data_IF_587251834392
#
_entry.id   IF_587251834392
#
_cell.length_a   1.000
_cell.length_b   1.000
_cell.length_c   1.000
_cell.angle_alpha   90.00
_cell.angle_beta   90.00
_cell.angle_gamma   90.00
#
_symmetry.space_group_name_H-M   'P 1'
#
loop_
_entity.id
_entity.type
_entity.pdbx_description
1 polymer ?
#
# COMPACT_ATOMS: atom_id res chain seq x y z
N UNK A 1 -24.95 14.12 40.98
CA UNK A 1 -24.59 13.54 40.16
C UNK A 1 -23.95 11.88 39.84
N UNK A 2 -22.42 12.26 40.55
CA UNK A 2 -21.60 11.02 40.37
C UNK A 2 -22.36 9.42 41.17
N UNK A 3 -23.31 9.48 42.09
CA UNK A 3 -24.34 8.33 42.71
C UNK A 3 -25.13 8.02 41.91
N UNK A 4 -25.80 8.91 41.00
CA UNK A 4 -26.83 8.43 40.13
C UNK A 4 -25.99 7.87 38.80
N UNK A 5 -24.90 8.40 38.50
CA UNK A 5 -23.99 7.73 37.08
C UNK A 5 -23.85 6.29 37.52
N UNK A 6 -23.31 5.85 38.93
CA UNK A 6 -22.62 4.54 39.50
C UNK A 6 -23.78 4.02 39.72
N UNK A 7 -24.87 4.34 39.90
CA UNK A 7 -25.94 3.27 39.80
C UNK A 7 -26.85 2.64 38.84
N UNK A 8 -26.64 3.64 37.04
CA UNK A 8 -27.42 3.67 36.03
C UNK A 8 -25.65 2.95 35.36
N UNK A 9 -24.10 3.12 35.35
CA UNK A 9 -23.75 2.55 34.32
C UNK A 9 -22.89 1.83 35.09
N UNK A 10 -22.10 1.09 34.56
CA UNK A 10 -21.44 -0.24 35.21
C UNK A 10 -19.71 0.85 35.60
N UNK A 11 -19.44 0.38 36.89
CA UNK A 11 -18.44 0.76 37.87
C UNK A 11 -18.26 -0.12 39.32
N UNK A 12 -17.42 0.36 39.81
CA UNK A 12 -17.77 -0.60 40.99
C UNK A 12 -16.99 -1.82 41.36
N UNK A 13 -16.07 -2.88 40.21
CA UNK A 13 -15.90 -3.75 39.92
C UNK A 13 -17.17 -4.19 38.94
N UNK A 14 -17.45 -5.26 39.99
CA UNK A 14 -18.21 -6.54 39.01
C UNK A 14 -20.24 -6.08 38.79
N UNK A 15 -19.92 -4.61 39.20
CA UNK A 15 -21.94 -4.34 38.95
C UNK A 15 -22.15 -3.58 37.68
N UNK A 16 -23.17 -4.10 37.27
CA UNK A 16 -23.22 -3.80 35.47
C UNK A 16 -23.57 -2.51 35.61
N UNK A 17 -24.68 -1.77 36.14
CA UNK A 17 -25.34 -0.65 36.22
C UNK A 17 -26.74 -0.93 36.01
N UNK A 18 -27.44 0.08 36.15
CA UNK A 18 -29.48 -0.55 36.31
C UNK A 18 -29.19 -0.32 34.59
N UNK A 19 -29.01 -0.12 33.55
CA UNK A 19 -28.68 0.48 32.22
C UNK A 19 -28.43 -1.30 31.67
N UNK A 20 -27.46 -1.53 31.97
CA UNK A 20 -26.75 -2.71 31.04
C UNK A 20 -25.89 -2.22 30.23
N UNK A 21 -25.41 -0.52 30.28
CA UNK A 21 -24.77 -0.60 29.37
C UNK A 21 -23.71 -1.36 29.34
N UNK A 22 -22.80 -1.26 28.09
CA UNK A 22 -21.33 -1.72 28.25
C UNK A 22 -21.00 -1.43 26.79
N UNK A 23 -19.85 -0.88 26.41
CA UNK A 23 -19.25 -0.54 25.28
C UNK A 23 -19.53 -1.74 24.21
N UNK A 24 -18.88 -2.70 24.57
CA UNK A 24 -19.68 -4.04 23.59
C UNK A 24 -20.76 -4.16 23.11
N UNK A 25 -22.04 -3.86 23.97
CA UNK A 25 -23.45 -3.93 23.49
C UNK A 25 -23.56 -2.68 22.67
N UNK A 26 -22.94 -1.22 22.71
CA UNK A 26 -23.53 -0.46 22.32
C UNK A 26 -22.49 -0.61 20.42
N UNK A 27 -21.50 -0.87 20.72
CA UNK A 27 -20.34 -1.46 19.49
C UNK A 27 -21.30 -2.41 18.37
N UNK A 28 -21.85 -3.31 19.10
CA UNK A 28 -22.77 -4.68 18.61
C UNK A 28 -24.07 -3.71 18.07
N UNK A 29 -24.46 -2.85 18.99
CA UNK A 29 -25.80 -2.33 18.32
C UNK A 29 -25.54 -1.53 16.83
N UNK A 30 -24.09 -0.81 16.87
CA UNK A 30 -23.77 0.18 16.42
C UNK A 30 -23.81 -0.45 14.51
N UNK A 31 -22.74 -1.80 14.56
CA UNK A 31 -22.43 -2.53 13.72
C UNK A 31 -23.89 -3.02 12.74
N UNK A 32 -25.06 -3.77 14.14
CA UNK A 32 -25.99 -4.42 13.00
C UNK A 32 -26.80 -3.03 12.63
N UNK A 33 -26.74 -2.20 13.28
CA UNK A 33 -27.59 -0.90 12.05
C UNK A 33 -26.52 -1.00 11.03
N UNK A 34 -25.39 -0.53 11.05
CA UNK A 34 -24.30 -0.44 10.26
C UNK A 34 -24.59 -1.21 9.19
N UNK A 35 -24.73 -3.02 9.05
CA UNK A 35 -24.69 -3.62 8.67
C UNK A 35 -26.37 -3.61 7.93
N UNK A 36 -27.37 -3.40 8.57
CA UNK A 36 -28.90 -3.34 8.08
C UNK A 36 -28.89 -2.22 7.01
N UNK A 37 -27.92 -1.04 7.23
CA UNK A 37 -28.09 -0.25 6.45
C UNK A 37 -27.22 -0.51 4.77
N UNK A 38 -26.20 -1.28 5.15
CA UNK A 38 -24.82 -1.09 3.95
C UNK A 38 -24.77 -2.46 3.51
N UNK A 39 -25.06 -3.35 4.23
CA UNK A 39 -24.63 -4.93 4.40
C UNK A 39 -24.99 -5.78 2.37
N UNK A 40 -26.60 -5.03 2.29
CA UNK A 40 -26.90 -5.69 1.03
C UNK A 40 -26.19 -5.09 0.05
N UNK A 41 -25.97 -3.88 -0.20
CA UNK A 41 -24.59 -2.65 -0.61
C UNK A 41 -23.74 -3.49 -1.17
N UNK A 42 -22.83 -3.39 0.10
CA UNK A 42 -21.86 -4.27 0.26
C UNK A 42 -21.53 -5.43 -0.58
N UNK A 43 -22.77 -6.43 -0.05
CA UNK A 43 -22.48 -7.71 -0.65
C UNK A 43 -22.60 -7.80 -2.30
N UNK A 44 -23.57 -6.84 -2.96
CA UNK A 44 -23.94 -6.62 -4.23
C UNK A 44 -22.44 -6.08 -4.65
N UNK A 45 -21.80 -5.33 -4.49
CA UNK A 45 -20.34 -4.98 -4.69
C UNK A 45 -19.27 -6.12 -4.64
N UNK A 46 -19.68 -7.01 -3.63
CA UNK A 46 -18.30 -7.56 -3.39
C UNK A 46 -18.60 -9.01 -4.03
N UNK A 47 -19.49 -8.84 -4.37
CA UNK A 47 -19.72 -9.89 -5.92
C UNK A 47 -19.31 -9.65 -7.19
N UNK A 48 -19.30 -8.55 -7.41
CA UNK A 48 -19.64 -7.37 -8.77
C UNK A 48 -17.50 -7.29 -9.05
N UNK A 49 -17.27 -8.11 -10.58
CA UNK A 49 -16.18 -7.63 -10.80
C UNK A 49 -15.53 -5.99 -11.06
N UNK A 50 -14.68 -5.83 -10.70
CA UNK A 50 -13.90 -4.54 -10.33
C UNK A 50 -13.70 -3.50 -11.84
N UNK A 51 -14.02 -4.43 -12.65
CA UNK A 51 -13.65 -3.74 -14.30
C UNK A 51 -15.42 -3.02 -13.93
N UNK A 52 -16.34 -3.92 -13.95
CA UNK A 52 -17.94 -3.27 -13.81
C UNK A 52 -18.02 -2.27 -12.85
N UNK A 53 -17.49 -2.56 -11.38
CA UNK A 53 -17.55 -1.49 -10.32
C UNK A 53 -17.05 -0.18 -10.86
N UNK A 54 -15.70 0.07 -11.71
CA UNK A 54 -15.20 1.10 -12.18
C UNK A 54 -16.37 1.82 -13.37
N UNK A 55 -17.11 1.60 -13.75
CA UNK A 55 -17.99 2.19 -14.66
C UNK A 55 -19.42 2.11 -13.63
N UNK A 56 -19.51 1.86 -12.34
CA UNK A 56 -20.58 2.05 -11.45
C UNK A 56 -20.49 3.57 -10.46
N UNK A 57 -21.20 4.23 -10.83
CA UNK A 57 -21.67 5.45 -10.39
C UNK A 57 -21.75 5.59 -8.64
N UNK A 58 -22.21 4.79 -8.21
CA UNK A 58 -22.33 4.58 -6.45
C UNK A 58 -20.80 3.78 -6.29
N UNK A 59 -19.85 2.50 -6.64
CA UNK A 59 -19.28 2.16 -6.61
C UNK A 59 -18.70 3.49 -6.10
N UNK A 60 -18.37 3.94 -7.79
CA UNK A 60 -17.37 5.06 -8.28
C UNK A 60 -17.42 6.19 -6.49
N UNK A 61 -18.53 6.88 -6.33
CA UNK A 61 -18.66 7.62 -5.24
C UNK A 61 -18.86 7.50 -4.13
N UNK A 62 -18.72 5.26 -3.94
CA UNK A 62 -18.13 5.09 -2.26
C UNK A 62 -16.85 4.71 -1.98
N UNK A 63 -15.84 4.61 -3.33
CA UNK A 63 -14.60 4.26 -3.33
C UNK A 63 -13.85 5.26 -3.26
N UNK A 64 -14.17 6.42 -3.77
CA UNK A 64 -13.81 7.78 -3.40
C UNK A 64 -13.85 7.94 -1.79
N UNK A 65 -14.90 8.01 -1.54
CA UNK A 65 -15.05 8.44 -0.30
C UNK A 65 -14.42 7.35 1.32
N UNK A 66 -13.84 6.18 0.51
CA UNK A 66 -13.13 5.37 1.14
C UNK A 66 -11.40 5.55 0.50
N UNK A 67 -11.09 5.78 -0.20
CA UNK A 67 -9.80 6.39 -0.31
C UNK A 67 -9.37 7.63 0.03
N UNK A 68 -10.36 8.87 0.24
CA UNK A 68 -10.06 9.54 0.57
C UNK A 68 -9.75 9.64 2.06
N UNK A 69 -10.69 8.89 2.82
CA UNK A 69 -11.05 8.89 4.19
C UNK A 69 -9.70 7.80 4.72
N UNK A 70 -8.93 7.09 4.32
CA UNK A 70 -7.80 6.07 3.92
C UNK A 70 -6.46 5.98 3.32
N UNK A 71 -6.37 6.43 2.16
CA UNK A 71 -5.46 6.24 1.07
C UNK A 71 -5.15 7.45 0.94
N UNK A 72 -5.42 8.70 0.46
CA UNK A 72 -5.17 10.16 0.24
C UNK A 72 -4.46 10.43 1.14
N UNK A 73 -4.35 10.18 2.34
CA UNK A 73 -3.25 10.88 3.12
C UNK A 73 -1.72 10.50 2.86
N UNK A 74 -1.53 9.02 2.36
CA UNK A 74 -0.23 9.23 1.81
C UNK A 74 -0.06 9.22 0.14
N UNK A 75 -1.18 8.59 -0.76
CA UNK A 75 -1.28 8.82 -2.02
C UNK A 75 -1.19 10.15 -2.71
N UNK A 76 -2.48 10.79 -1.65
CA UNK A 76 -2.53 12.55 -2.19
C UNK A 76 -4.17 12.49 -2.53
N UNK A 77 -4.31 13.31 -2.59
CA UNK A 77 -6.21 13.05 -2.85
C UNK A 77 -6.70 12.90 -4.34
N UNK A 78 -5.75 13.22 -5.62
CA UNK A 78 -5.57 12.64 -6.83
C UNK A 78 -5.41 11.08 -6.86
N UNK A 79 -4.57 10.74 -5.94
CA UNK A 79 -4.19 9.41 -5.95
C UNK A 79 -2.48 9.45 -6.82
N UNK A 80 -1.92 10.68 -7.21
CA UNK A 80 -0.66 10.33 -7.81
C UNK A 80 0.47 10.48 -6.99
N UNK A 81 0.44 10.13 -5.85
CA UNK A 81 1.47 9.86 -5.02
C UNK A 81 2.15 10.81 -4.10
N UNK A 82 2.85 11.18 -3.73
CA UNK A 82 4.09 12.30 -2.49
C UNK A 82 5.31 11.26 -2.46
N UNK A 83 6.09 12.39 -1.84
CA UNK A 83 7.16 11.63 -1.42
C UNK A 83 7.76 10.44 -0.32
N UNK A 84 7.97 9.37 -1.28
CA UNK A 84 8.07 8.12 -0.71
C UNK A 84 6.76 7.18 -0.58
N UNK A 85 5.85 7.65 -1.37
CA UNK A 85 4.40 6.94 -1.79
C UNK A 85 4.10 6.98 -2.99
N UNK A 86 4.19 5.56 -3.99
CA UNK A 86 3.67 5.79 -5.19
C UNK A 86 2.36 6.74 -6.17
N UNK A 87 2.69 7.18 -7.11
CA UNK A 87 1.75 7.15 -7.69
C UNK A 87 0.71 5.69 -8.16
N UNK A 88 -0.72 6.05 -7.84
CA UNK A 88 -1.67 4.91 -8.52
C UNK A 88 -2.52 5.59 -9.86
N UNK A 89 -1.74 6.07 -10.25
CA UNK A 89 -2.98 6.78 -11.37
C UNK A 89 -1.97 6.72 -12.90
N UNK A 90 -0.75 6.22 -12.73
CA UNK A 90 0.46 6.12 -14.02
C UNK A 90 0.51 4.25 -14.27
N UNK A 91 0.81 4.02 -15.28
CA UNK A 91 1.21 2.67 -15.98
C UNK A 91 2.65 1.86 -15.06
N UNK A 92 2.95 2.24 -14.50
CA UNK A 92 4.48 2.14 -13.19
C UNK A 92 3.91 1.42 -12.10
N UNK A 93 3.26 0.13 -12.24
CA UNK A 93 2.70 -0.61 -11.15
C UNK A 93 3.97 -1.56 -10.64
N UNK A 94 4.48 -1.69 -9.48
CA UNK A 94 5.26 -2.20 -8.70
C UNK A 94 5.13 -3.84 -8.60
N UNK A 95 3.90 -4.53 -8.38
CA UNK A 95 3.82 -5.33 -8.15
C UNK A 95 2.36 -5.77 -9.40
N UNK A 96 2.29 -4.72 -10.26
CA UNK A 96 1.39 -5.38 -11.13
C UNK A 96 -0.17 -4.03 -10.71
N UNK A 97 -0.53 -4.16 -12.17
CA UNK A 97 -2.16 -3.03 -12.29
C UNK A 97 -3.31 -3.58 -12.24
N UNK A 98 -3.15 -5.10 -12.81
CA UNK A 98 -4.56 -5.90 -12.64
C UNK A 98 -5.50 -5.82 -10.88
N UNK A 99 -6.60 -5.64 -11.62
CA UNK A 99 -7.70 -5.48 -10.78
C UNK A 99 -7.68 -6.80 -9.40
N UNK A 100 -7.08 -7.79 -9.57
CA UNK A 100 -6.82 -9.20 -8.96
C UNK A 100 -5.42 -8.78 -8.29
N UNK A 101 -4.42 -8.41 -8.57
CA UNK A 101 -3.01 -8.21 -8.18
C UNK A 101 -3.39 -6.83 -7.47
N UNK A 102 -4.36 -5.94 -7.46
CA UNK A 102 -4.39 -4.16 -6.72
C UNK A 102 -5.41 -5.31 -5.80
N UNK A 103 -6.53 -5.76 -5.40
CA UNK A 103 -6.87 -6.45 -4.54
C UNK A 103 -6.15 -7.37 -3.59
N UNK A 104 -5.14 -8.39 -4.04
CA UNK A 104 -4.09 -8.98 -3.38
C UNK A 104 -3.07 -7.98 -2.46
N UNK A 105 -2.74 -7.33 -3.24
CA UNK A 105 -2.58 -5.98 -2.25
C UNK A 105 -2.72 -5.25 -1.15
N UNK A 106 -4.57 -5.20 -1.66
CA UNK A 106 -4.68 -4.16 -0.32
C UNK A 106 -5.37 -5.25 0.74
N UNK A 107 -5.90 -7.04 0.50
CA UNK A 107 -6.08 -7.57 1.64
C UNK A 107 -5.04 -8.32 2.17
N UNK A 108 -3.91 -8.56 1.91
CA UNK A 108 -2.84 -9.25 2.26
C UNK A 108 -1.35 -8.80 2.30
N UNK A 109 -1.60 -7.46 1.85
CA UNK A 109 -0.03 -6.45 1.70
C UNK A 109 0.83 -7.21 0.65
N UNK A 110 2.11 -7.01 0.52
CA UNK A 110 3.25 -7.22 0.54
C UNK A 110 4.46 -7.42 1.36
N UNK A 111 4.59 -8.74 1.07
CA UNK A 111 6.27 -9.21 1.50
C UNK A 111 7.00 -9.55 0.51
N UNK A 112 8.41 -8.67 0.72
CA UNK A 112 9.75 -8.73 0.28
C UNK A 112 10.36 -8.95 1.34
N UNK A 113 11.35 -9.79 0.87
CA UNK A 113 12.84 -10.03 1.19
C UNK A 113 13.92 -9.28 0.26
N UNK A 114 14.71 -8.34 0.48
CA UNK A 114 15.46 -7.43 -0.17
C UNK A 114 16.74 -7.55 0.24
N UNK A 115 17.61 -8.73 0.00
CA UNK A 115 19.04 -8.43 0.98
C UNK A 115 19.52 -7.28 0.62
N UNK A 116 20.18 -6.17 1.75
CA UNK A 116 20.84 -5.41 1.56
C UNK A 116 21.90 -5.21 0.83
N UNK A 117 22.44 -4.37 -0.35
CA UNK A 117 23.24 -4.65 -1.19
C UNK A 117 23.08 -5.91 -2.15
N UNK A 118 21.95 -6.02 -2.37
CA UNK A 118 21.04 -7.54 -2.94
C UNK A 118 22.09 -8.54 -3.12
N UNK A 119 22.61 -9.38 -3.98
CA UNK A 119 24.14 -10.55 -3.65
C UNK A 119 25.13 -9.95 -3.37
N UNK A 120 25.16 -8.57 -3.54
CA UNK A 120 26.98 -8.33 -3.19
C UNK A 120 26.79 -7.91 -1.99
N UNK A 121 27.34 -8.56 -0.76
CA UNK A 121 27.54 -7.46 0.94
C UNK A 121 28.73 -6.74 0.82
N UNK A 122 29.39 -7.07 -0.43
CA UNK A 122 30.57 -6.09 0.33
C UNK A 122 30.55 -4.88 -0.90
N UNK A 123 29.59 -4.77 -1.62
CA UNK A 123 28.79 -3.42 -2.18
C UNK A 123 29.49 -1.82 -1.65
N UNK A 124 30.65 -1.14 -2.48
CA UNK A 124 31.00 0.20 -1.85
C UNK A 124 29.54 0.94 -1.96
N UNK A 125 29.95 2.46 -1.24
CA UNK A 125 29.01 3.27 -1.47
C UNK A 125 29.24 3.88 -2.82
N UNK A 126 29.99 4.52 -3.39
CA UNK A 126 29.74 4.46 -4.88
C UNK A 126 29.41 3.41 -5.84
N UNK A 127 29.48 2.13 -5.38
CA UNK A 127 29.01 1.29 -6.34
C UNK A 127 27.08 1.23 -5.77
N UNK A 128 27.07 1.84 -4.70
CA UNK A 128 25.14 2.08 -4.22
C UNK A 128 24.91 3.37 -5.10
N UNK A 129 25.72 4.13 -5.33
CA UNK A 129 25.27 5.58 -5.93
C UNK A 129 24.84 5.38 -7.54
N UNK A 130 26.05 4.01 -7.76
CA UNK A 130 26.20 4.17 -9.30
C UNK A 130 25.14 3.27 -10.02
N UNK A 131 24.71 2.14 -8.73
CA UNK A 131 23.52 1.15 -9.87
C UNK A 131 22.33 2.30 -8.78
N UNK A 132 21.89 2.53 -8.42
CA UNK A 132 21.27 3.76 -8.13
C UNK A 132 20.80 4.55 -9.29
N UNK A 133 21.76 5.00 -9.65
CA UNK A 133 21.86 5.98 -11.06
C UNK A 133 21.25 5.27 -12.50
N UNK A 134 21.75 3.86 -12.48
CA UNK A 134 21.38 2.80 -13.10
C UNK A 134 19.85 2.51 -13.36
N UNK A 135 19.25 2.17 -12.01
CA UNK A 135 17.73 1.46 -11.78
C UNK A 135 17.12 3.06 -11.93
N UNK A 136 17.49 4.45 -11.67
CA UNK A 136 16.86 5.84 -12.32
C UNK A 136 16.77 5.85 -13.70
N UNK A 137 17.69 5.32 -15.04
CA UNK A 137 17.97 5.49 -15.69
C UNK A 137 16.88 4.62 -16.49
N UNK A 138 16.10 3.88 -15.86
CA UNK A 138 14.80 2.95 -16.52
C UNK A 138 13.51 3.81 -16.65
N UNK A 139 14.11 5.21 -16.14
CA UNK A 139 12.37 6.51 -16.16
C UNK A 139 12.76 7.72 -16.41
N UNK A 140 14.59 7.08 -17.68
CA UNK A 140 14.78 8.57 -17.92
C UNK A 140 14.97 9.91 -16.65
N UNK A 141 15.78 9.55 -15.32
CA UNK A 141 15.98 10.07 -14.24
C UNK A 141 17.02 9.78 -13.60
N UNK A 142 17.87 9.45 -14.39
CA UNK A 142 19.81 9.00 -13.81
C UNK A 142 20.04 10.39 -13.72
N UNK A 143 20.43 11.30 -12.52
CA UNK A 143 21.47 12.21 -12.30
C UNK A 143 23.23 12.12 -12.58
N UNK A 144 23.71 11.09 -13.04
CA UNK A 144 24.66 10.93 -13.24
C UNK A 144 24.83 9.93 -14.25
N UNK A 145 25.06 10.43 -15.37
CA UNK A 145 25.01 9.26 -16.37
C UNK A 145 26.46 8.20 -16.61
N UNK A 146 27.21 8.76 -16.34
CA UNK A 146 28.42 8.22 -16.25
C UNK A 146 28.68 6.89 -14.97
N UNK A 147 27.65 7.44 -13.82
CA UNK A 147 27.36 6.76 -12.86
C UNK A 147 26.29 5.40 -13.76
N UNK A 148 25.55 5.93 -14.15
CA UNK A 148 24.46 5.20 -14.41
C UNK A 148 25.32 3.64 -15.66
N UNK A 149 25.72 4.29 -16.26
CA UNK A 149 26.77 3.30 -17.28
C UNK A 149 27.92 2.24 -16.73
N UNK A 150 28.28 3.06 -15.36
CA UNK A 150 29.41 1.72 -14.25
C UNK A 150 28.03 1.03 -13.71
N UNK A 151 26.96 1.61 -13.12
CA UNK A 151 25.94 0.70 -12.69
C UNK A 151 25.66 -0.31 -13.26
N UNK A 152 25.65 -0.31 -14.69
CA UNK A 152 24.72 -1.87 -14.77
C UNK A 152 25.85 -2.80 -14.71
N UNK A 153 27.28 -2.79 -14.69
CA UNK A 153 27.38 -3.82 -14.15
C UNK A 153 27.62 -3.93 -12.95
N UNK A 154 27.17 -3.35 -11.64
CA UNK A 154 27.28 -3.83 -10.72
C UNK A 154 25.57 -4.34 -10.71
N UNK A 155 24.19 -4.05 -11.19
CA UNK A 155 22.98 -4.03 -11.26
C UNK A 155 23.25 -5.72 -12.06
N UNK A 156 24.18 -5.85 -13.39
CA UNK A 156 23.81 -7.04 -13.53
C UNK A 156 24.29 -8.30 -12.42
N UNK A 157 24.97 -7.87 -12.00
CA UNK A 157 26.38 -8.50 -10.78
C UNK A 157 24.95 -9.25 -9.73
N UNK A 158 24.29 -7.92 -9.20
CA UNK A 158 23.75 -8.16 -7.79
C UNK A 158 22.25 -7.92 -7.68
N UNK A 159 21.61 -7.46 -9.12
CA UNK A 159 19.96 -7.46 -9.25
C UNK A 159 19.47 -8.64 -9.99
N UNK A 160 20.15 -8.48 -11.33
CA UNK A 160 19.14 -9.03 -12.13
C UNK A 160 18.79 -10.30 -11.76
N UNK A 161 18.84 -10.98 -11.21
CA UNK A 161 18.50 -12.69 -10.88
C UNK A 161 16.67 -12.43 -10.34
N UNK A 162 17.03 -11.00 -9.59
CA UNK A 162 15.49 -11.25 -8.79
C UNK A 162 14.73 -9.94 -9.58
N UNK A 163 15.49 -8.94 -10.40
CA UNK A 163 14.58 -7.84 -11.33
C UNK A 163 14.81 -7.73 -12.59
N UNK A 164 15.67 -8.85 -13.22
CA UNK A 164 15.75 -9.02 -14.54
C UNK A 164 16.42 -7.39 -15.05
N UNK A 165 17.18 -8.10 -16.55
CA UNK A 165 17.74 -6.56 -16.90
C UNK A 165 17.26 -5.78 -17.45
N UNK A 166 16.06 -5.38 -17.17
CA UNK A 166 15.19 -4.16 -17.48
C UNK A 166 14.59 -3.54 -16.01
N UNK A 167 14.90 -4.25 -14.82
CA UNK A 167 13.89 -4.26 -14.01
C UNK A 167 13.12 -4.09 -13.74
N UNK A 168 12.40 -4.69 -14.58
CA UNK A 168 10.73 -5.19 -14.54
C UNK A 168 10.26 -6.52 -13.89
N UNK A 169 11.08 -7.05 -13.71
CA UNK A 169 11.06 -8.57 -12.91
C UNK A 169 9.51 -9.16 -13.65
N UNK A 170 9.84 -10.70 -13.57
CA UNK A 170 8.64 -11.25 -14.09
C UNK A 170 8.11 -12.06 -12.96
N UNK A 171 8.70 -12.03 -11.73
CA UNK A 171 7.60 -12.68 -10.57
C UNK A 171 7.17 -12.02 -9.61
N UNK A 172 5.70 -12.32 -9.65
CA UNK A 172 5.17 -11.29 -8.28
C UNK A 172 5.80 -10.92 -6.98
N UNK A 173 6.62 -11.63 -6.51
CA UNK A 173 7.76 -11.41 -5.45
C UNK A 173 8.41 -10.34 -5.32
N UNK A 174 8.70 -10.14 -6.75
CA UNK A 174 10.22 -8.76 -6.85
C UNK A 174 9.39 -7.69 -7.30
N UNK A 175 9.15 -6.71 -6.77
CA UNK A 175 9.09 -4.97 -7.79
C UNK A 175 9.55 -4.65 -8.58
N UNK A 176 8.71 -4.67 -9.93
CA UNK A 176 9.68 -3.39 -10.46
C UNK A 176 10.65 -2.16 -10.17
N UNK A 177 11.41 -1.71 -10.83
CA UNK A 177 12.77 -1.01 -10.06
C UNK A 177 12.02 0.66 -11.29
N UNK A 178 11.62 0.46 -12.01
CA UNK A 178 11.29 1.39 -12.87
C UNK A 178 10.27 2.54 -12.09
N UNK A 179 10.57 3.71 -12.24
CA UNK A 179 10.08 4.84 -11.41
C UNK A 179 9.87 5.20 -9.64
N UNK A 180 10.71 3.78 -9.42
CA UNK A 180 11.02 4.26 -7.94
C UNK A 180 11.78 5.38 -7.40
N UNK A 181 11.00 5.51 -6.41
CA UNK A 181 11.84 6.89 -5.96
C UNK A 181 13.28 7.05 -5.30
N UNK A 182 13.97 8.20 -5.36
CA UNK A 182 15.85 8.03 -5.44
C UNK A 182 16.19 7.44 -3.65
N UNK A 183 15.28 8.29 -3.36
CA UNK A 183 15.31 8.16 -1.46
C UNK A 183 15.01 6.94 -1.17
N UNK A 184 14.08 5.93 -1.45
CA UNK A 184 13.78 5.03 -1.72
C UNK A 184 14.61 3.74 -2.14
N UNK A 185 15.12 3.84 -3.33
CA UNK A 185 16.59 2.86 -3.89
C UNK A 185 17.31 3.20 -3.00
N UNK A 186 18.27 4.71 -2.34
CA UNK A 186 18.97 4.51 -1.28
C UNK A 186 19.06 4.03 -0.18
N UNK A 187 17.66 3.97 0.54
CA UNK A 187 17.41 3.27 1.06
C UNK A 187 17.48 1.98 1.75
N UNK A 188 17.04 1.01 0.51
CA UNK A 188 17.34 -0.50 0.56
C UNK A 188 18.44 -0.80 -0.04
N UNK A 189 19.17 -0.32 -0.57
CA UNK A 189 20.43 -0.81 -0.92
C UNK A 189 21.34 -0.04 0.43
#
# INVERSE_FOLDING_TARGET
FALGYLALYPGLGNYKGLLGWTAENQWQAEMQQADARYGELYAKFGDTPVAELAENDDAMKMGQRLFANNCAVCHGSAGRGSLGFPNLTDDDWLYGGDPDTILTTLHQGRNGNMPAKGTMPGMTSEQVDQVVNYVLSFSDRAKDEEAAAKGEQVFAQACVACHAADGNSTTPANPKLAQQHPEYLLKQL
#
